data_IF_938113080737
#
_entry.id   IF_938113080737
#
_cell.length_a   1.000
_cell.length_b   1.000
_cell.length_c   1.000
_cell.angle_alpha   90.00
_cell.angle_beta   90.00
_cell.angle_gamma   90.00
#
_symmetry.space_group_name_H-M   'P 1'
#
loop_
_entity.id
_entity.type
_entity.pdbx_description
1 polymer ?
#
# COMPACT_ATOMS: atom_id res chain seq x y z
N UNK A 1 -2.10 -1.93 15.22
CA UNK A 1 -2.21 -0.64 14.93
C UNK A 1 -2.50 -0.42 13.85
N UNK A 2 -3.39 0.96 13.25
CA UNK A 2 -4.73 1.07 12.14
C UNK A 2 -3.46 2.38 11.72
N UNK A 3 -3.40 2.75 10.29
CA UNK A 3 -2.77 4.15 9.80
C UNK A 3 -3.50 4.47 8.38
N UNK A 4 -3.93 5.92 8.72
CA UNK A 4 -4.35 5.97 7.50
C UNK A 4 -3.51 7.46 6.71
N UNK A 5 -2.84 6.50 5.50
CA UNK A 5 -1.70 7.23 4.43
C UNK A 5 -2.48 7.66 3.23
N UNK A 6 -1.93 8.51 2.87
CA UNK A 6 -2.29 9.18 1.42
C UNK A 6 -1.29 8.48 0.56
N UNK A 7 -1.80 7.21 -0.69
CA UNK A 7 -0.67 6.86 -1.61
C UNK A 7 -0.68 7.29 -2.99
N UNK A 8 0.11 7.30 -3.89
CA UNK A 8 0.03 7.25 -5.04
C UNK A 8 0.68 6.04 -6.04
N UNK A 9 -0.66 5.88 -7.07
CA UNK A 9 -0.27 4.90 -7.39
C UNK A 9 0.64 5.03 -8.85
N UNK A 10 1.82 4.91 -9.09
CA UNK A 10 2.29 5.20 -10.35
C UNK A 10 2.81 4.08 -11.65
N UNK A 11 3.21 4.40 -12.33
CA UNK A 11 3.71 2.90 -13.19
C UNK A 11 3.48 1.92 -13.75
N UNK A 12 2.64 2.59 -15.02
CA UNK A 12 1.74 1.63 -16.15
C UNK A 12 2.39 -0.16 -16.10
N UNK A 13 3.74 -0.34 -16.43
CA UNK A 13 4.41 -1.51 -16.35
C UNK A 13 4.43 -2.77 -15.18
N UNK A 14 4.82 -2.42 -14.02
CA UNK A 14 4.85 -2.41 -12.17
C UNK A 14 3.78 -1.97 -11.77
N UNK A 15 2.57 -1.65 -11.41
CA UNK A 15 1.58 -0.87 -10.67
C UNK A 15 2.50 -0.69 -9.06
N UNK A 16 2.92 0.61 -8.79
CA UNK A 16 3.71 0.54 -7.61
C UNK A 16 2.79 1.87 -7.00
N UNK A 17 2.54 1.38 -5.66
CA UNK A 17 2.04 2.71 -4.88
C UNK A 17 3.03 3.14 -4.04
N UNK A 18 3.56 4.51 -3.71
CA UNK A 18 4.27 5.16 -3.45
C UNK A 18 3.34 6.38 -1.95
N UNK A 19 4.38 5.71 -0.95
CA UNK A 19 4.01 6.51 0.33
C UNK A 19 4.89 7.67 1.10
N UNK A 20 4.55 8.76 1.35
CA UNK A 20 5.90 9.61 2.00
C UNK A 20 6.32 8.73 3.09
N UNK A 21 7.43 8.86 3.61
CA UNK A 21 8.10 7.83 5.09
C UNK A 21 7.61 9.01 5.95
N UNK A 22 7.11 7.94 6.85
CA UNK A 22 6.95 8.52 7.95
C UNK A 22 6.96 7.54 9.26
N UNK A 23 7.87 8.19 10.90
CA UNK A 23 7.58 7.80 12.09
C UNK A 23 6.43 6.51 12.02
N UNK A 24 5.59 6.90 11.69
CA UNK A 24 4.18 5.66 11.76
C UNK A 24 4.41 4.62 11.22
N UNK A 25 5.32 4.46 10.28
CA UNK A 25 5.39 3.33 9.52
C UNK A 25 7.16 2.59 9.71
N UNK A 26 6.81 1.46 10.14
CA UNK A 26 8.25 0.67 9.45
C UNK A 26 8.65 -0.16 8.45
N UNK A 27 9.95 -0.34 8.13
CA UNK A 27 10.63 -0.85 7.20
C UNK A 27 10.17 -2.52 7.54
N UNK A 28 10.08 -3.32 6.37
CA UNK A 28 9.91 -4.70 6.87
C UNK A 28 8.70 -5.62 7.31
N UNK A 29 7.91 -4.87 7.87
CA UNK A 29 6.79 -5.45 8.37
C UNK A 29 5.59 -5.49 7.08
N UNK A 30 5.33 -6.57 7.43
CA UNK A 30 3.91 -7.19 6.42
C UNK A 30 3.31 -6.33 7.00
N UNK A 31 2.42 -5.42 5.87
CA UNK A 31 0.86 -4.38 6.19
C UNK A 31 -0.87 -5.28 5.36
N UNK A 32 -1.37 -5.22 6.16
CA UNK A 32 -2.53 -5.22 5.64
C UNK A 32 -3.55 -3.92 4.97
N UNK A 33 -3.54 -3.73 3.72
CA UNK A 33 -3.67 -2.63 2.91
C UNK A 33 -5.08 -2.76 2.13
N UNK A 34 -5.82 -1.90 2.99
CA UNK A 34 -7.17 -1.45 2.16
C UNK A 34 -7.42 0.00 1.74
N UNK A 35 -8.42 -0.19 0.38
CA UNK A 35 -8.14 1.06 -0.06
C UNK A 35 -9.73 2.12 0.47
N UNK A 36 -9.41 2.66 0.82
CA UNK A 36 -10.66 4.25 1.87
C UNK A 36 -11.64 4.20 1.09
N UNK A 37 -11.27 4.70 -0.09
CA UNK A 37 -11.94 5.43 -1.06
C UNK A 37 -12.63 4.44 -2.34
N UNK A 38 -12.60 3.38 -1.99
CA UNK A 38 -13.21 2.47 -3.24
C UNK A 38 -14.15 1.54 -2.35
N UNK A 39 -15.23 1.24 -2.75
CA UNK A 39 -16.34 0.42 -1.91
C UNK A 39 -16.43 -1.18 -2.27
N UNK A 40 -14.77 -1.36 -2.23
CA UNK A 40 -14.22 -3.41 -3.03
C UNK A 40 -13.58 -3.71 -1.48
N UNK A 41 -14.37 -4.45 -0.73
CA UNK A 41 -13.30 -5.24 0.49
C UNK A 41 -12.00 -6.64 0.06
N UNK A 42 -10.98 -5.50 -1.02
CA UNK A 42 -9.44 -6.37 -0.48
C UNK A 42 -8.78 -5.72 0.10
N UNK A 43 -8.30 -6.22 0.97
CA UNK A 43 -7.08 -6.86 1.56
C UNK A 43 -6.15 -7.27 0.88
N UNK A 44 -4.99 -6.42 1.13
CA UNK A 44 -3.57 -7.04 0.32
C UNK A 44 -2.42 -7.19 1.44
N UNK A 45 -2.08 -8.39 1.79
CA UNK A 45 -0.60 -8.11 2.62
C UNK A 45 0.36 -8.22 2.06
N UNK A 46 1.56 -7.19 2.13
CA UNK A 46 2.85 -6.68 1.45
C UNK A 46 3.46 -6.50 2.23
N UNK A 47 4.73 -6.59 2.23
CA UNK A 47 6.16 -5.92 2.60
C UNK A 47 5.84 -4.75 1.83
N UNK A 48 6.47 -3.66 2.76
CA UNK A 48 6.91 -1.95 2.37
C UNK A 48 8.28 -2.32 2.08
N UNK A 49 8.68 -1.20 1.38
CA UNK A 49 9.87 -1.68 0.60
C UNK A 49 10.58 -0.38 0.35
N UNK A 50 11.51 0.10 0.61
CA UNK A 50 12.19 1.63 -0.33
C UNK A 50 11.97 1.98 -1.04
N UNK A 51 11.60 2.69 -1.73
CA UNK A 51 11.45 3.29 -3.14
C UNK A 51 12.62 4.54 -3.19
N UNK A 52 12.81 5.71 -2.23
CA UNK A 52 14.27 5.99 -2.29
C UNK A 52 14.35 6.73 -0.81
N UNK A 53 15.03 7.96 -0.88
CA UNK A 53 15.46 8.82 0.27
C UNK A 53 13.81 8.99 1.38
N UNK A 54 13.28 9.77 0.43
CA UNK A 54 11.42 10.61 1.21
C UNK A 54 10.30 9.36 1.17
N UNK A 55 10.72 8.12 0.38
CA UNK A 55 9.46 7.36 0.26
C UNK A 55 10.03 6.05 0.45
N UNK A 56 8.68 5.02 0.94
CA UNK A 56 8.64 3.60 0.51
C UNK A 56 7.79 3.24 -0.88
N UNK A 57 7.73 2.23 -0.90
CA UNK A 57 6.78 1.58 -2.19
C UNK A 57 6.08 0.18 -1.75
N UNK A 58 4.91 0.08 -2.22
CA UNK A 58 3.97 -1.31 -2.39
C UNK A 58 3.95 -1.43 -3.62
N UNK A 59 4.45 -2.52 -3.93
CA UNK A 59 4.22 -3.19 -5.38
C UNK A 59 3.04 -4.17 -5.12
N UNK A 60 2.08 -3.56 -6.09
CA UNK A 60 0.39 -4.04 -6.11
C UNK A 60 0.57 -4.88 -7.68
N UNK A 61 0.24 -5.94 -7.76
CA UNK A 61 -0.38 -7.00 -8.74
C UNK A 61 -1.22 -6.80 -10.04
N UNK A 62 -0.94 -6.97 -10.91
CA UNK A 62 -1.55 -6.34 -12.03
C UNK A 62 -3.27 -6.82 -12.05
N UNK A 63 -3.56 -7.67 -11.23
CA UNK A 63 -4.89 -8.49 -11.17
C UNK A 63 -5.57 -7.32 -10.12
N UNK A 64 -4.77 -6.96 -9.23
CA UNK A 64 -5.62 -6.30 -7.69
C UNK A 64 -5.88 -4.56 -8.37
N UNK A 65 -4.72 -4.19 -8.98
CA UNK A 65 -4.96 -2.89 -9.60
C UNK A 65 -6.18 -3.10 -11.36
N UNK A 66 -6.47 -4.25 -11.65
CA UNK A 66 -7.30 -4.27 -12.57
C UNK A 66 -8.50 -4.51 -11.71
N UNK A 67 -9.04 -5.26 -10.75
CA UNK A 67 -10.38 -5.59 -10.17
C UNK A 67 -10.47 -4.26 -9.04
N UNK A 68 -9.76 -3.23 -8.29
CA UNK A 68 -9.86 -2.13 -7.78
C UNK A 68 -10.05 -1.28 -8.77
N UNK A 69 -9.77 -1.46 -10.39
CA UNK A 69 -9.85 -0.39 -10.98
C UNK A 69 -9.04 0.83 -10.78
N UNK A 70 -8.06 0.65 -10.41
CA UNK A 70 -7.01 1.63 -9.90
C UNK A 70 -6.60 2.65 -11.28
N UNK A 71 -6.78 4.23 -11.15
CA UNK A 71 -6.33 5.01 -12.14
C UNK A 71 -4.72 4.96 -11.53
N UNK A 72 -3.95 5.18 -12.95
CA UNK A 72 -2.15 6.00 -12.53
C UNK A 72 -2.27 7.47 -12.30
N UNK A 73 -1.38 7.67 -11.54
CA UNK A 73 -0.68 9.05 -10.84
C UNK A 73 -2.31 9.45 -10.12
N UNK A 74 -2.73 8.88 -9.85
CA UNK A 74 -4.01 9.05 -8.85
C UNK A 74 -3.47 8.85 -7.44
N UNK A 75 -4.18 9.74 -6.54
CA UNK A 75 -3.68 9.42 -4.90
C UNK A 75 -5.04 8.50 -4.73
N UNK A 76 -4.69 7.73 -3.58
CA UNK A 76 -5.38 7.39 -3.02
C UNK A 76 -4.93 7.16 -1.18
N UNK A 77 -6.55 6.98 -0.75
CA UNK A 77 -6.64 7.53 1.02
C UNK A 77 -6.35 5.73 1.10
N UNK A 78 -5.40 5.42 2.00
CA UNK A 78 -5.30 4.00 2.10
C UNK A 78 -5.15 3.77 3.77
N UNK A 79 -6.05 2.65 4.82
CA UNK A 79 -5.37 2.35 5.75
C UNK A 79 -4.58 0.85 5.90
N UNK A 80 -3.79 1.31 6.59
CA UNK A 80 -2.31 0.03 6.92
C UNK A 80 -2.71 -0.36 8.35
N UNK A 81 -2.85 -1.67 8.54
CA UNK A 81 -3.00 -2.55 9.66
C UNK A 81 -1.57 -3.34 9.69
N UNK A 82 -0.81 -3.51 10.32
CA UNK A 82 -0.04 -4.26 10.86
C UNK A 82 -0.33 -5.34 11.09
N UNK A 83 0.23 -6.11 10.32
CA UNK A 83 -0.22 -7.79 10.42
C UNK A 83 1.00 -8.55 11.98
N UNK A 84 0.29 -8.60 12.62
CA UNK A 84 0.63 -9.48 14.10
C UNK A 84 1.52 -10.56 13.66
N UNK A 85 2.85 -10.56 13.69
CA UNK A 85 3.15 -12.52 13.61
C UNK A 85 2.73 -13.01 14.67
N UNK A 86 1.71 -13.88 14.59
CA UNK A 86 1.34 -15.07 14.85
C UNK A 86 2.83 -15.46 15.53
N UNK A 87 3.39 -15.73 16.39
CA UNK A 87 4.65 -16.82 16.90
C UNK A 87 3.59 -17.97 17.53
N UNK A 88 3.25 -18.67 16.60
CA UNK A 88 2.92 -20.15 17.19
C UNK A 88 4.46 -20.85 17.36
#
# INVERSE_FOLDING_TARGET
MKIKIKARLINKKNPLLIIKKSDKISLRKEYIISFLDIKQDIEVSRILKNFNKENFKFEIGTKVKGYLKLDYQKDYMLELNEKEEKNE
#
